data_IF_534606300309
#
_entry.id   IF_534606300309
#
_cell.length_a   1.000
_cell.length_b   1.000
_cell.length_c   1.000
_cell.angle_alpha   90.00
_cell.angle_beta   90.00
_cell.angle_gamma   90.00
#
_symmetry.space_group_name_H-M   'P 1'
#
loop_
_entity.id
_entity.type
_entity.pdbx_description
1 polymer ?
#
# COMPACT_ATOMS: atom_id res chain seq x y z
N UNK A 1 -7.35 29.24 27.80
CA UNK A 1 -6.43 28.84 27.07
C UNK A 1 -5.42 28.26 26.45
N UNK A 2 -5.65 27.36 25.18
CA UNK A 2 -4.11 26.00 25.43
C UNK A 2 -3.51 26.82 24.49
N UNK A 3 -1.97 26.47 25.24
CA UNK A 3 -1.11 27.25 24.57
C UNK A 3 -0.61 26.76 22.96
N UNK A 4 -0.39 28.10 22.14
CA UNK A 4 -0.37 27.37 20.85
C UNK A 4 0.73 26.51 20.73
N UNK A 5 0.66 25.64 20.29
CA UNK A 5 1.90 24.58 20.07
C UNK A 5 2.95 25.55 18.92
N UNK A 6 4.13 26.19 18.64
CA UNK A 6 5.16 26.75 17.86
C UNK A 6 5.89 25.28 17.22
N UNK A 7 5.49 25.14 16.25
CA UNK A 7 6.79 23.76 15.72
C UNK A 7 7.49 25.34 14.50
N UNK A 8 8.68 24.67 14.95
CA UNK A 8 9.81 25.65 13.98
C UNK A 8 10.36 23.99 12.97
N UNK A 9 10.23 24.97 11.53
CA UNK A 9 10.84 24.10 10.62
C UNK A 9 12.43 24.42 10.05
N UNK A 10 12.79 23.94 9.07
CA UNK A 10 13.72 24.32 8.09
C UNK A 10 13.64 23.65 6.72
N UNK A 11 13.94 24.69 6.00
CA UNK A 11 13.75 23.90 4.57
C UNK A 11 15.35 23.87 4.10
N UNK A 12 15.49 23.33 3.09
CA UNK A 12 17.03 22.61 3.33
C UNK A 12 16.96 22.21 1.40
N UNK A 13 18.15 22.89 0.37
CA UNK A 13 17.84 21.87 -0.68
C UNK A 13 19.34 20.97 -0.80
N UNK A 14 19.11 19.61 -1.14
CA UNK A 14 19.90 18.87 -1.63
C UNK A 14 19.71 18.21 -3.12
N UNK A 15 20.55 18.08 -4.20
CA UNK A 15 20.39 17.57 -5.57
C UNK A 15 19.39 18.19 -6.48
N UNK A 16 19.08 20.26 -6.56
CA UNK A 16 18.13 20.46 -6.76
C UNK A 16 16.62 19.95 -6.38
N UNK A 17 16.56 19.59 -4.87
CA UNK A 17 15.50 19.38 -4.81
C UNK A 17 15.09 20.22 -3.05
N UNK A 18 13.97 20.38 -2.89
CA UNK A 18 13.48 21.55 -1.78
C UNK A 18 12.95 20.32 -0.47
N UNK A 19 13.34 20.11 0.69
CA UNK A 19 12.62 19.57 1.96
C UNK A 19 12.65 20.25 3.05
N UNK A 20 11.31 20.57 3.38
CA UNK A 20 10.85 21.04 4.85
C UNK A 20 11.06 19.78 5.96
N UNK A 21 11.85 20.32 6.81
CA UNK A 21 12.47 19.18 8.19
C UNK A 21 11.65 19.75 9.41
N UNK A 22 10.97 18.78 10.00
CA UNK A 22 10.14 19.23 10.99
C UNK A 22 10.53 18.21 12.38
N UNK A 23 11.51 18.86 13.63
CA UNK A 23 11.62 18.12 14.36
C UNK A 23 10.36 17.91 14.93
N UNK A 24 10.63 16.58 15.33
CA UNK A 24 9.21 16.01 16.60
C UNK A 24 9.26 16.38 17.93
N UNK A 25 8.34 16.86 18.61
CA UNK A 25 8.56 16.65 20.04
C UNK A 25 8.18 15.96 20.65
N UNK A 26 8.76 15.81 21.73
CA UNK A 26 9.06 14.80 22.28
C UNK A 26 10.88 14.38 23.01
N UNK A 27 11.52 14.90 22.08
CA UNK A 27 13.07 14.31 23.02
C UNK A 27 13.32 13.06 22.16
N UNK A 28 12.76 12.58 21.65
CA UNK A 28 13.86 12.10 20.17
C UNK A 28 14.28 12.46 19.67
N UNK A 29 15.80 12.91 19.03
CA UNK A 29 15.99 13.87 17.64
C UNK A 29 15.25 12.95 16.40
N UNK A 30 14.61 13.23 16.69
CA UNK A 30 13.91 12.44 14.67
C UNK A 30 13.21 13.55 14.91
N UNK A 31 13.74 13.88 13.31
CA UNK A 31 13.27 15.14 11.95
C UNK A 31 12.49 14.31 11.06
N UNK A 32 10.74 14.77 11.29
CA UNK A 32 9.91 14.22 9.97
C UNK A 32 10.71 15.24 9.00
N UNK A 33 11.19 14.68 7.13
CA UNK A 33 11.14 15.13 6.35
C UNK A 33 10.75 15.17 4.82
N UNK A 34 9.75 16.26 4.55
CA UNK A 34 9.05 16.32 3.63
C UNK A 34 9.63 16.57 2.32
N UNK A 35 9.55 16.21 1.07
CA UNK A 35 10.04 16.70 0.05
C UNK A 35 8.95 17.91 -0.67
N UNK A 36 9.26 18.49 -0.99
CA UNK A 36 8.78 19.76 -2.28
C UNK A 36 8.43 18.72 -3.07
N UNK A 37 6.84 18.68 -3.29
CA UNK A 37 6.53 18.08 -4.58
C UNK A 37 6.10 19.14 -5.71
N UNK A 38 6.19 19.17 -7.01
CA UNK A 38 5.01 20.05 -7.62
C UNK A 38 3.99 20.12 -7.66
N UNK A 39 3.30 21.32 -7.27
CA UNK A 39 1.84 21.30 -6.90
C UNK A 39 1.02 21.36 -8.53
N UNK A 40 1.44 21.66 -9.06
CA UNK A 40 0.99 21.33 -10.76
C UNK A 40 0.55 19.50 -11.00
N UNK A 41 1.08 18.85 -10.39
CA UNK A 41 0.81 17.85 -10.37
C UNK A 41 -0.61 16.68 -9.92
N UNK A 42 -0.92 17.44 -8.82
CA UNK A 42 -1.79 17.54 -8.02
C UNK A 42 -2.96 18.47 -7.70
N UNK A 43 -4.00 18.18 -8.76
CA UNK A 43 -5.43 18.72 -8.29
C UNK A 43 -6.16 18.94 -7.03
N UNK A 44 -6.76 19.82 -6.25
CA UNK A 44 -7.51 19.27 -5.08
C UNK A 44 -8.43 18.45 -5.37
N UNK A 45 -9.09 18.07 -6.69
CA UNK A 45 -9.55 16.76 -7.21
C UNK A 45 -9.25 15.78 -7.07
N UNK A 46 -7.75 15.17 -7.31
CA UNK A 46 -6.90 14.69 -7.28
C UNK A 46 -6.48 13.97 -5.66
N UNK A 47 -6.84 14.84 -5.01
CA UNK A 47 -6.17 14.60 -3.72
C UNK A 47 -7.90 14.56 -2.89
N UNK A 48 -8.71 14.40 -3.24
CA UNK A 48 -10.20 14.48 -2.73
C UNK A 48 -10.33 13.17 -3.17
N UNK A 49 -10.16 12.27 -4.05
CA UNK A 49 -10.36 10.65 -4.62
C UNK A 49 -10.17 9.82 -3.57
N UNK A 50 -11.10 9.45 -2.96
CA UNK A 50 -11.03 8.58 -2.32
C UNK A 50 -11.83 7.31 -2.96
N UNK A 51 -11.45 6.20 -3.06
CA UNK A 51 -11.68 4.60 -3.88
C UNK A 51 -12.75 4.30 -3.22
N UNK A 52 -13.52 4.15 -4.17
CA UNK A 52 -15.21 3.53 -3.68
C UNK A 52 -14.99 2.24 -2.84
N UNK A 53 -15.24 2.52 -1.48
CA UNK A 53 -14.90 1.11 -0.92
C UNK A 53 -15.77 0.49 -0.51
N UNK A 54 -17.60 0.91 -0.82
CA UNK A 54 -18.89 -0.02 -0.51
C UNK A 54 -19.16 -0.49 -1.73
N UNK A 55 -18.21 -1.05 -2.38
CA UNK A 55 -18.74 -1.99 -3.90
C UNK A 55 -20.01 -2.99 -3.26
N UNK A 56 -21.17 -3.41 -4.18
CA UNK A 56 -21.37 -4.69 -4.09
C UNK A 56 -20.39 -6.12 -4.03
N UNK A 57 -20.91 -6.74 -3.37
CA UNK A 57 -19.65 -8.29 -3.52
C UNK A 57 -20.06 -8.62 -4.62
N UNK A 58 -19.32 -9.33 -5.45
CA UNK A 58 -19.29 -9.88 -6.70
C UNK A 58 -18.42 -11.16 -6.85
N UNK A 59 -18.61 -12.65 -6.63
CA UNK A 59 -17.73 -13.31 -6.29
C UNK A 59 -16.77 -13.40 -7.72
N UNK A 60 -15.15 -13.93 -7.63
CA UNK A 60 -14.55 -14.54 -8.54
C UNK A 60 -13.89 -15.77 -8.34
N UNK A 61 -13.69 -16.70 -8.82
CA UNK A 61 -13.63 -17.95 -8.20
C UNK A 61 -12.31 -18.37 -8.35
N UNK A 62 -11.84 -17.49 -9.55
CA UNK A 62 -10.40 -17.40 -9.67
C UNK A 62 -9.49 -17.33 -8.92
N UNK A 63 -9.80 -16.46 -7.60
CA UNK A 63 -8.83 -15.83 -6.63
C UNK A 63 -9.27 -16.33 -5.34
N UNK A 64 -10.19 -16.88 -5.30
CA UNK A 64 -10.40 -17.59 -4.05
C UNK A 64 -9.17 -18.64 -3.46
N UNK A 65 -9.00 -18.75 -1.69
CA UNK A 65 -8.46 -19.07 -1.31
C UNK A 65 -6.71 -18.68 -1.15
N UNK A 66 -5.73 -19.68 -0.66
CA UNK A 66 -4.62 -18.52 -0.38
C UNK A 66 -3.65 -18.33 -0.90
N UNK A 67 -2.90 -16.96 -1.18
CA UNK A 67 -1.71 -16.42 -1.65
C UNK A 67 -0.60 -16.00 -1.36
N UNK A 68 0.54 -16.71 -1.38
CA UNK A 68 1.65 -15.91 -0.74
C UNK A 68 2.22 -15.24 -1.30
N UNK A 69 2.72 -13.68 -1.18
CA UNK A 69 3.87 -13.02 -1.26
C UNK A 69 5.09 -13.80 -2.40
N UNK A 70 5.74 -13.36 -3.16
CA UNK A 70 6.52 -13.89 -4.06
C UNK A 70 7.33 -12.63 -4.65
N UNK A 71 6.84 -11.60 -4.54
CA UNK A 71 7.83 -10.13 -5.27
C UNK A 71 6.87 -9.16 -5.14
N UNK A 72 7.46 -8.10 -5.52
CA UNK A 72 7.12 -6.39 -5.28
C UNK A 72 8.07 -5.95 -6.16
N UNK A 73 6.97 -5.13 -7.16
CA UNK A 73 7.30 -4.30 -8.47
C UNK A 73 7.21 -3.09 -8.58
N UNK A 74 7.65 -2.13 -9.30
CA UNK A 74 7.22 -0.80 -9.31
C UNK A 74 6.09 -1.09 -10.84
N UNK A 75 6.77 -1.92 -12.01
CA UNK A 75 5.79 -1.97 -13.00
C UNK A 75 5.20 -3.57 -13.19
N UNK A 76 4.10 -3.75 -13.04
CA UNK A 76 3.82 -5.40 -13.63
C UNK A 76 4.53 -6.29 -14.38
N UNK A 77 4.96 -5.60 -15.66
CA UNK A 77 5.96 -5.95 -16.54
C UNK A 77 7.57 -6.70 -16.19
N UNK A 78 8.05 -5.82 -14.86
CA UNK A 78 9.20 -6.06 -14.83
C UNK A 78 9.56 -7.46 -13.81
N UNK A 79 8.41 -7.91 -13.51
CA UNK A 79 8.03 -9.76 -12.69
C UNK A 79 8.37 -10.73 -14.02
N UNK A 80 9.80 -11.57 -13.40
CA UNK A 80 9.89 -11.47 -12.32
C UNK A 80 11.59 -11.13 -12.35
N UNK A 81 11.92 -10.28 -13.78
CA UNK A 81 13.33 -10.22 -13.77
C UNK A 81 14.05 -8.90 -12.65
N UNK A 82 13.10 -7.90 -12.36
CA UNK A 82 12.56 -6.88 -10.98
C UNK A 82 12.23 -7.97 -9.97
N UNK A 83 13.13 -7.31 -8.60
CA UNK A 83 12.06 -7.85 -7.52
C UNK A 83 12.28 -7.03 -6.60
N UNK A 84 11.91 -6.32 -5.60
CA UNK A 84 12.00 -5.50 -4.47
C UNK A 84 11.63 -6.01 -3.36
N UNK A 85 11.28 -7.38 -3.49
CA UNK A 85 10.74 -7.59 -2.29
C UNK A 85 11.36 -7.76 -1.20
N UNK A 86 11.21 -7.01 0.05
CA UNK A 86 12.12 -7.25 1.31
C UNK A 86 11.47 -8.35 2.08
N UNK A 87 12.26 -9.41 2.55
CA UNK A 87 12.19 -10.69 3.40
C UNK A 87 11.92 -10.11 4.33
N UNK A 88 10.97 -10.21 5.36
CA UNK A 88 10.63 -10.30 6.48
C UNK A 88 9.69 -9.47 6.82
N UNK A 89 8.99 -8.51 5.74
CA UNK A 89 8.19 -7.11 6.32
C UNK A 89 7.08 -6.85 5.34
N UNK A 90 5.96 -6.56 5.83
CA UNK A 90 4.94 -6.36 5.49
C UNK A 90 4.00 -7.39 4.93
N UNK A 91 3.10 -7.05 4.02
CA UNK A 91 2.17 -8.18 3.55
C UNK A 91 2.68 -8.95 3.11
N UNK A 92 2.33 -10.71 3.16
CA UNK A 92 2.76 -11.97 3.17
C UNK A 92 1.75 -12.37 2.78
N UNK A 93 0.53 -12.97 2.96
CA UNK A 93 -0.75 -13.42 2.81
C UNK A 93 -1.60 -12.83 2.69
N UNK A 94 -2.66 -13.33 1.52
CA UNK A 94 -3.80 -12.87 1.25
C UNK A 94 -4.78 -14.28 1.11
N UNK A 95 -6.17 -14.18 1.76
CA UNK A 95 -7.24 -15.56 1.69
C UNK A 95 -8.49 -14.63 1.37
N UNK A 96 -8.69 -15.01 0.18
CA UNK A 96 -9.93 -14.76 -0.27
C UNK A 96 -11.18 -15.32 -0.24
N UNK A 97 -12.01 -15.45 0.84
CA UNK A 97 -13.14 -15.83 1.08
C UNK A 97 -14.26 -15.68 0.47
N UNK A 98 -15.38 -16.88 0.44
CA UNK A 98 -16.28 -17.40 -0.47
C UNK A 98 -17.60 -16.47 -0.07
N UNK A 99 -17.30 -15.70 0.92
CA UNK A 99 -18.23 -14.65 1.32
C UNK A 99 -18.24 -13.57 1.57
N UNK A 100 -16.78 -12.97 0.26
CA UNK A 100 -16.10 -11.32 0.26
C UNK A 100 -14.92 -11.32 1.58
N UNK A 101 -14.87 -11.68 2.62
CA UNK A 101 -14.29 -11.41 3.27
C UNK A 101 -12.78 -11.54 2.92
N UNK A 102 -11.88 -10.82 3.40
CA UNK A 102 -10.38 -10.99 2.69
C UNK A 102 -9.56 -11.08 3.92
N UNK A 103 -8.41 -11.90 4.25
CA UNK A 103 -7.79 -12.11 5.21
C UNK A 103 -6.08 -11.58 4.44
N UNK A 104 -5.81 -10.54 5.48
CA UNK A 104 -4.32 -10.76 5.01
C UNK A 104 -3.16 -10.84 6.08
N UNK A 105 -2.24 -11.25 6.19
CA UNK A 105 -1.20 -11.29 7.16
C UNK A 105 -0.04 -10.98 6.35
N UNK A 106 -0.01 -9.72 7.91
CA UNK A 106 1.35 -8.76 7.77
C UNK A 106 2.62 -9.40 8.84
N UNK A 107 3.93 -9.99 8.51
CA UNK A 107 5.12 -9.42 9.09
C UNK A 107 5.22 -8.00 10.05
N UNK A 108 5.16 -8.30 11.32
CA UNK A 108 5.24 -6.93 11.84
C UNK A 108 6.62 -7.01 12.83
N UNK A 109 6.96 -6.78 13.18
CA UNK A 109 8.04 -7.32 14.40
C UNK A 109 7.73 -6.35 15.95
N UNK A 110 7.11 -5.36 15.58
CA UNK A 110 6.37 -4.26 16.83
C UNK A 110 4.94 -4.70 17.14
N UNK A 111 4.75 -5.94 17.01
CA UNK A 111 3.62 -6.53 17.52
C UNK A 111 3.66 -7.88 18.42
N UNK A 112 3.22 -8.35 19.04
CA UNK A 112 3.50 -9.79 19.62
C UNK A 112 3.42 -10.93 19.06
N UNK A 113 4.43 -11.96 18.68
CA UNK A 113 4.23 -12.83 18.03
C UNK A 113 4.96 -12.64 16.45
N UNK A 114 5.15 -11.23 16.23
CA UNK A 114 5.59 -10.31 14.50
C UNK A 114 4.70 -10.66 13.25
N UNK A 115 3.24 -11.29 14.31
CA UNK A 115 2.16 -11.08 12.74
C UNK A 115 1.41 -10.90 13.41
N UNK A 116 0.47 -10.06 11.99
CA UNK A 116 -0.73 -9.14 11.96
C UNK A 116 -1.94 -9.72 10.94
N UNK A 117 -2.90 -10.04 12.06
CA UNK A 117 -3.91 -10.69 10.75
C UNK A 117 -4.85 -9.77 10.98
N UNK A 118 -5.04 -8.92 9.50
CA UNK A 118 -6.24 -8.10 9.27
C UNK A 118 -7.43 -8.58 8.69
N UNK A 119 -8.58 -8.20 9.01
CA UNK A 119 -9.71 -8.36 8.39
C UNK A 119 -9.88 -7.16 6.99
N UNK A 120 -10.66 -7.71 5.84
CA UNK A 120 -10.97 -6.21 5.26
C UNK A 120 -12.40 -7.56 4.27
N UNK A 121 -12.46 -6.39 3.02
CA UNK A 121 -13.46 -7.26 1.99
C UNK A 121 -12.76 -6.97 0.70
N UNK A 122 -13.55 -8.13 -0.08
CA UNK A 122 -13.20 -7.91 -2.03
C UNK A 122 -14.47 -8.22 -2.38
N UNK A 123 -14.09 -7.71 -3.46
CA UNK A 123 -15.37 -8.26 -4.84
C UNK A 123 -14.84 -8.25 -5.82
N UNK A 124 -15.07 -9.17 -7.11
CA UNK A 124 -14.53 -8.85 -8.28
C UNK A 124 -13.51 -7.68 -8.98
N UNK A 125 -11.84 -8.19 -8.92
CA UNK A 125 -11.38 -7.14 -9.48
C UNK A 125 -10.71 -6.34 -8.35
N UNK A 126 -11.17 -6.07 -7.34
CA UNK A 126 -10.55 -5.24 -5.71
C UNK A 126 -10.84 -6.04 -4.47
N UNK A 127 -9.70 -5.12 -3.88
CA UNK A 127 -9.99 -5.63 -2.46
C UNK A 127 -10.43 -4.25 -1.65
N UNK A 128 -11.02 -4.27 -0.63
CA UNK A 128 -11.58 -3.00 -0.39
C UNK A 128 -11.30 -2.95 1.24
N UNK A 129 -10.15 -1.66 1.01
CA UNK A 129 -9.52 -1.67 2.74
C UNK A 129 -10.11 -0.69 3.72
N UNK A 130 -10.96 -0.95 4.14
CA UNK A 130 -11.52 -0.26 5.10
C UNK A 130 -11.36 0.71 6.32
N UNK A 131 -9.71 -0.02 6.49
CA UNK A 131 -8.88 0.88 7.29
C UNK A 131 -8.64 2.09 6.62
N UNK A 132 -7.77 2.20 5.38
CA UNK A 132 -7.35 2.91 4.46
C UNK A 132 -8.02 3.98 3.65
N UNK A 133 -9.14 3.01 3.62
CA UNK A 133 -10.67 4.11 2.65
C UNK A 133 -9.87 3.91 1.34
N UNK A 134 -9.34 2.67 0.76
CA UNK A 134 -8.57 1.94 -0.65
C UNK A 134 -9.42 1.27 -1.27
N UNK A 135 -9.30 0.79 -2.32
CA UNK A 135 -9.48 -0.02 -3.45
C UNK A 135 -8.50 -0.49 -4.27
N UNK A 136 -7.55 -1.32 -4.02
CA UNK A 136 -6.70 -1.90 -4.65
C UNK A 136 -7.34 -2.53 -5.59
N UNK A 137 -6.94 -2.56 -7.01
CA UNK A 137 -7.18 -3.20 -8.36
C UNK A 137 -5.91 -4.53 -8.03
N UNK A 138 -6.98 -5.97 -8.67
CA UNK A 138 -6.09 -7.10 -8.24
C UNK A 138 -6.10 -8.02 -10.12
N UNK A 139 -5.18 -8.14 -10.58
CA UNK A 139 -5.00 -9.14 -11.66
C UNK A 139 -4.52 -10.52 -11.34
N UNK A 140 -5.36 -11.33 -12.44
CA UNK A 140 -4.56 -12.84 -12.59
C UNK A 140 -3.65 -12.52 -13.99
N UNK A 141 -2.16 -12.93 -13.91
CA UNK A 141 -1.30 -12.70 -15.06
C UNK A 141 -0.55 -14.19 -15.03
N UNK A 142 -0.50 -14.90 -16.08
CA UNK A 142 -0.25 -16.12 -16.63
C UNK A 142 1.86 -15.18 -17.23
N UNK A 143 2.68 -15.71 -16.29
CA UNK A 143 4.38 -15.34 -16.16
C UNK A 143 4.97 -16.56 -16.56
N UNK A 144 5.68 -16.67 -17.41
CA UNK A 144 6.75 -18.04 -17.57
C UNK A 144 5.71 -19.15 -17.08
N UNK A 145 4.94 -19.44 -18.07
CA UNK A 145 3.71 -20.75 -18.16
C UNK A 145 2.99 -20.88 -16.27
N UNK A 146 3.21 -19.79 -15.38
CA UNK A 146 2.42 -20.24 -13.99
C UNK A 146 1.64 -18.81 -13.61
N UNK A 147 0.61 -18.66 -13.21
CA UNK A 147 -0.29 -17.87 -12.71
C UNK A 147 -0.20 -17.47 -11.61
N UNK A 148 0.30 -15.77 -11.65
CA UNK A 148 0.11 -14.86 -10.38
C UNK A 148 -0.62 -14.00 -10.19
N UNK A 149 -1.01 -13.65 -9.09
CA UNK A 149 -2.19 -12.75 -9.02
C UNK A 149 -1.26 -11.17 -8.46
N UNK A 150 -1.68 -10.24 -9.13
CA UNK A 150 -0.51 -9.03 -8.95
C UNK A 150 -1.92 -7.87 -8.23
N UNK A 151 -1.46 -7.35 -6.94
CA UNK A 151 -2.29 -6.56 -6.38
C UNK A 151 -1.59 -4.59 -6.29
N UNK A 152 -2.19 -4.26 -6.76
CA UNK A 152 -2.01 -2.53 -6.38
C UNK A 152 -1.76 -2.64 -4.66
N UNK A 153 -0.20 -1.85 -4.63
CA UNK A 153 -0.31 -1.48 -3.63
C UNK A 153 -0.20 0.00 -3.36
N UNK A 154 -0.95 0.28 -2.63
CA UNK A 154 -1.92 1.96 -2.31
C UNK A 154 -1.66 2.20 -1.15
N UNK A 155 -0.68 2.95 -0.94
CA UNK A 155 -0.58 3.30 0.68
C UNK A 155 -0.94 5.13 0.80
N UNK A 156 -0.51 5.33 1.54
CA UNK A 156 -0.78 7.25 1.87
C UNK A 156 -0.45 7.72 1.04
N UNK A 157 0.70 7.26 0.75
CA UNK A 157 1.46 8.50 -0.48
C UNK A 157 0.52 8.37 -1.93
N UNK A 158 0.02 7.76 -2.02
CA UNK A 158 -0.96 7.12 -3.57
C UNK A 158 -2.23 8.07 -3.11
N UNK A 159 -2.87 7.67 -2.39
CA UNK A 159 -3.64 9.36 -1.85
C UNK A 159 -3.38 10.50 -1.98
N UNK A 160 -2.33 10.87 -1.42
CA UNK A 160 -1.67 12.49 -1.32
C UNK A 160 -0.93 12.97 -2.26
N UNK A 161 -0.21 11.91 -2.85
CA UNK A 161 1.09 12.40 -3.46
C UNK A 161 0.09 12.19 -5.32
N UNK A 162 -0.76 11.40 -5.88
CA UNK A 162 -0.75 11.04 -7.07
C UNK A 162 0.21 10.19 -7.80
N UNK A 163 0.23 9.05 -6.62
CA UNK A 163 1.29 8.63 -7.40
C UNK A 163 1.12 7.31 -8.01
N UNK A 164 1.78 6.12 -9.23
CA UNK A 164 1.15 5.32 -9.79
C UNK A 164 1.17 4.11 -8.50
N UNK A 165 0.46 3.25 -8.10
CA UNK A 165 0.66 2.24 -7.65
C UNK A 165 2.01 1.18 -8.09
N UNK A 166 2.61 0.76 -7.25
CA UNK A 166 3.24 -0.48 -7.05
C UNK A 166 2.58 -1.53 -7.02
N UNK A 167 2.84 -2.98 -7.23
CA UNK A 167 2.50 -4.21 -7.01
C UNK A 167 3.03 -4.78 -6.17
N UNK A 168 2.07 -5.55 -5.35
CA UNK A 168 2.61 -6.87 -4.79
C UNK A 168 2.39 -7.99 -6.01
N UNK A 169 3.32 -9.15 -6.04
CA UNK A 169 3.10 -10.27 -6.35
C UNK A 169 2.77 -11.36 -5.78
N UNK A 170 1.59 -12.04 -5.71
CA UNK A 170 1.56 -13.47 -5.46
C UNK A 170 1.27 -14.54 -6.21
N UNK A 171 1.68 -16.13 -5.45
CA UNK A 171 1.42 -17.08 -6.28
C UNK A 171 0.72 -18.08 -4.94
N UNK A 172 -0.39 -18.45 -5.50
CA UNK A 172 -1.21 -19.83 -5.01
C UNK A 172 -1.08 -20.93 -4.36
N UNK A 173 -1.06 -20.91 -3.30
CA UNK A 173 -0.58 -22.11 -2.42
C UNK A 173 -1.00 -23.19 -2.91
N UNK A 174 -0.61 -24.51 -3.57
CA UNK A 174 -0.58 -25.32 -4.23
C UNK A 174 -1.54 -26.44 -3.30
#
# INVERSE_FOLDING_TARGET
>A
NEPLLEYRYTVHSWDGRNYLLIPKAGGNHRTSVFEQVDSKRYSWESLGRRDAIHLPFVSDENVLGKWHVVGYVVQKEDFPQENLLEEGLGLTELNFLPDGSLEQLYLDPSVEGGRQLLRDRWTKGTTLLQGMKTAPAYELRTVQGKEYLFLEWKMGNYIFGGMDPEFFVFQRES
#
